data_IF_593931562379
#
_entry.id   IF_593931562379
#
_cell.length_a   1.000
_cell.length_b   1.000
_cell.length_c   1.000
_cell.angle_alpha   90.00
_cell.angle_beta   90.00
_cell.angle_gamma   90.00
#
_symmetry.space_group_name_H-M   'P 1'
#
loop_
_entity.id
_entity.type
_entity.pdbx_description
1 polymer ?
#
# COMPACT_ATOMS: atom_id res chain seq x y z
N UNK A 1 -6.87 18.51 19.04
CA UNK A 1 -5.53 17.12 19.19
C UNK A 1 -4.92 16.62 18.15
N UNK A 2 -3.76 16.85 17.64
CA UNK A 2 -2.97 15.89 16.78
C UNK A 2 -3.35 14.94 16.83
N UNK A 3 -3.90 13.53 16.37
CA UNK A 3 -4.07 12.07 16.48
C UNK A 3 -2.53 11.78 15.79
N UNK A 4 -1.66 12.18 16.61
CA UNK A 4 0.04 11.38 15.77
C UNK A 4 0.29 12.10 14.33
N UNK A 5 0.50 10.47 13.90
CA UNK A 5 0.69 10.87 12.32
C UNK A 5 -0.90 10.50 11.39
N UNK A 6 -2.02 10.85 12.22
CA UNK A 6 -3.47 10.33 11.42
C UNK A 6 -4.04 12.33 11.58
N UNK A 7 -4.43 12.29 10.46
CA UNK A 7 -5.04 13.56 10.39
C UNK A 7 -6.63 13.42 9.27
N UNK A 8 -7.05 14.54 9.00
CA UNK A 8 -8.34 14.46 8.37
C UNK A 8 -8.29 13.71 7.13
N UNK A 9 -7.57 14.10 6.25
CA UNK A 9 -7.07 14.06 5.18
C UNK A 9 -6.86 12.54 4.87
N UNK A 10 -6.01 11.58 6.14
CA UNK A 10 -6.03 10.46 6.30
C UNK A 10 -7.68 9.43 5.90
N UNK A 11 -8.29 10.25 7.01
CA UNK A 11 -9.66 9.65 7.19
C UNK A 11 -10.47 9.60 6.06
N UNK A 12 -10.37 10.95 5.12
CA UNK A 12 -11.14 11.04 3.97
C UNK A 12 -10.39 9.97 3.24
N UNK A 13 -9.42 10.02 2.59
CA UNK A 13 -9.00 9.16 1.85
C UNK A 13 -9.70 7.67 2.13
N UNK A 14 -9.36 6.97 3.00
CA UNK A 14 -9.58 6.12 3.79
C UNK A 14 -10.81 5.58 3.26
N UNK A 15 -11.72 6.79 3.62
CA UNK A 15 -13.29 6.37 3.59
C UNK A 15 -13.29 6.16 1.95
N UNK A 16 -12.49 7.33 1.03
CA UNK A 16 -13.43 7.46 0.14
C UNK A 16 -12.48 6.45 -0.97
N UNK A 17 -11.47 5.56 -0.24
CA UNK A 17 -10.39 4.60 -1.70
C UNK A 17 -11.36 3.23 -1.01
N UNK A 18 -10.75 3.06 0.59
CA UNK A 18 -11.37 1.85 0.75
C UNK A 18 -12.92 1.43 0.74
N UNK A 19 -13.42 2.26 1.62
CA UNK A 19 -14.72 2.02 1.86
C UNK A 19 -15.78 2.56 0.37
N UNK A 20 -15.80 3.61 0.14
CA UNK A 20 -16.48 4.14 -1.01
C UNK A 20 -16.02 3.12 -2.81
N UNK A 21 -14.87 3.69 -3.05
CA UNK A 21 -14.45 2.86 -3.99
C UNK A 21 -13.71 1.41 -4.18
N UNK A 22 -13.27 1.01 -3.31
CA UNK A 22 -12.67 -0.51 -3.05
C UNK A 22 -14.49 -1.35 -2.13
N UNK A 23 -15.06 -0.77 -1.62
CA UNK A 23 -16.47 -1.37 -0.63
C UNK A 23 -15.72 -2.17 0.22
N UNK A 24 -14.26 -2.16 0.72
CA UNK A 24 -13.32 -3.10 1.83
C UNK A 24 -13.46 -4.20 1.32
N UNK A 25 -13.45 -4.44 -0.29
CA UNK A 25 -13.04 -5.84 -1.30
C UNK A 25 -11.78 -6.16 -1.23
N UNK A 26 -11.14 -5.08 -1.43
CA UNK A 26 -9.39 -4.87 -1.43
C UNK A 26 -8.53 -5.17 -0.29
N UNK A 27 -7.85 -6.15 -0.01
CA UNK A 27 -7.09 -6.13 1.06
C UNK A 27 -6.17 -5.09 1.58
N UNK A 28 -6.36 -3.75 2.21
CA UNK A 28 -4.94 -2.99 2.38
C UNK A 28 -3.76 -2.87 3.12
N UNK A 29 -3.27 -2.62 3.12
CA UNK A 29 -1.93 -2.55 4.13
C UNK A 29 -1.79 -1.31 4.34
N UNK A 30 -1.83 -0.93 5.78
CA UNK A 30 -0.97 0.33 6.18
C UNK A 30 0.56 0.34 6.41
N UNK A 31 1.22 1.67 5.86
CA UNK A 31 2.29 1.47 6.02
C UNK A 31 2.45 3.05 7.14
N UNK A 32 3.50 3.21 7.66
CA UNK A 32 3.50 4.15 8.93
C UNK A 32 4.96 4.69 8.52
N UNK A 33 5.75 5.12 7.81
CA UNK A 33 7.18 5.79 7.50
C UNK A 33 7.56 6.57 9.47
N UNK A 34 8.47 7.43 9.03
CA UNK A 34 9.54 7.04 9.87
C UNK A 34 9.77 6.98 11.15
N UNK A 35 9.48 5.45 11.26
CA UNK A 35 9.80 5.10 12.50
C UNK A 35 11.25 4.62 12.98
N UNK A 36 12.20 5.10 12.22
CA UNK A 36 13.67 4.75 12.19
C UNK A 36 13.95 4.84 13.60
N UNK A 37 13.60 5.97 14.81
CA UNK A 37 14.31 6.23 16.00
C UNK A 37 13.61 5.10 16.95
N UNK A 38 12.36 4.31 16.44
CA UNK A 38 12.12 3.58 17.33
C UNK A 38 12.72 2.08 17.56
N UNK A 39 12.54 1.08 18.14
CA UNK A 39 13.52 0.10 18.01
C UNK A 39 12.57 -1.41 19.35
N UNK A 40 12.32 -2.20 18.75
CA UNK A 40 11.91 -2.23 17.14
C UNK A 40 11.37 -1.10 16.44
N UNK A 41 11.03 -0.77 15.07
CA UNK A 41 9.92 0.39 14.45
C UNK A 41 8.89 -0.32 14.40
N UNK A 42 8.43 -1.57 14.88
CA UNK A 42 6.55 -2.21 14.87
C UNK A 42 6.61 -1.53 16.19
N UNK A 43 7.22 -0.93 17.20
CA UNK A 43 6.80 -0.75 18.75
C UNK A 43 6.05 0.90 18.66
N UNK A 44 6.20 1.53 17.29
CA UNK A 44 5.42 2.59 17.31
C UNK A 44 3.92 1.91 17.47
N UNK A 45 3.40 1.17 16.58
CA UNK A 45 1.87 1.41 16.74
C UNK A 45 1.42 0.35 18.13
N UNK A 46 2.61 -0.47 18.46
CA UNK A 46 2.31 -0.84 19.54
C UNK A 46 1.68 -0.16 20.84
N UNK A 47 1.77 1.02 21.15
CA UNK A 47 1.62 2.22 21.96
C UNK A 47 -0.07 2.59 21.97
N UNK A 48 -0.54 2.01 23.09
CA UNK A 48 -1.82 1.91 23.04
C UNK A 48 -2.67 3.24 22.47
N UNK A 49 -2.22 4.45 22.29
CA UNK A 49 -2.35 5.48 21.84
C UNK A 49 -2.62 5.40 20.18
N UNK A 50 -1.54 4.91 19.77
CA UNK A 50 -1.54 4.80 18.44
C UNK A 50 -2.37 3.93 17.72
N UNK A 51 -2.33 2.45 18.73
CA UNK A 51 -3.37 1.29 18.32
C UNK A 51 -5.27 2.12 18.42
N UNK A 52 -4.96 2.93 19.46
CA UNK A 52 -6.67 3.13 19.62
C UNK A 52 -7.01 4.39 18.00
N UNK A 53 -5.59 4.73 17.72
CA UNK A 53 -5.87 5.96 16.82
C UNK A 53 -6.10 4.78 15.21
N UNK A 54 -6.52 3.45 15.07
CA UNK A 54 -6.50 2.63 14.02
C UNK A 54 -7.52 1.64 14.21
N UNK A 55 -7.92 1.80 15.76
CA UNK A 55 -9.30 1.07 15.76
C UNK A 55 -10.82 1.16 14.76
N UNK A 56 -10.96 0.36 14.17
CA UNK A 56 -12.29 0.68 13.07
C UNK A 56 -11.37 0.70 11.69
N UNK A 57 -10.36 0.82 11.36
CA UNK A 57 -10.14 0.72 10.54
C UNK A 57 -9.72 -0.85 9.81
N UNK A 58 -10.09 -1.52 8.43
CA UNK A 58 -9.88 -2.60 8.20
C UNK A 58 -8.67 -2.95 7.70
N UNK A 59 -7.61 -2.54 7.97
CA UNK A 59 -6.12 -2.96 7.46
C UNK A 59 -5.47 -4.78 7.61
N UNK A 60 -5.70 -5.18 6.69
CA UNK A 60 -5.09 -6.43 7.12
C UNK A 60 -3.48 -6.25 7.89
N UNK A 61 -2.99 -5.66 7.73
CA UNK A 61 -1.63 -5.29 8.12
C UNK A 61 -0.84 -3.98 8.70
N UNK A 62 -0.43 -3.53 9.47
CA UNK A 62 0.27 -2.33 9.81
C UNK A 62 1.60 -2.51 9.55
N UNK A 63 2.53 -1.87 8.72
CA UNK A 63 3.75 -2.04 8.86
C UNK A 63 4.33 -0.65 9.36
N UNK A 64 5.52 -0.70 10.06
CA UNK A 64 5.93 0.34 10.83
C UNK A 64 7.21 0.44 10.20
N UNK A 65 7.97 1.53 9.51
CA UNK A 65 9.09 1.32 8.92
C UNK A 65 9.41 2.92 8.59
N UNK A 66 10.48 2.65 7.80
CA UNK A 66 10.95 4.11 7.17
C UNK A 66 11.13 4.68 5.96
N UNK A 67 11.01 5.32 5.39
CA UNK A 67 11.99 5.80 4.00
C UNK A 67 12.75 6.41 3.58
N UNK A 68 13.42 6.94 4.59
CA UNK A 68 15.00 7.38 4.31
C UNK A 68 15.87 6.44 3.74
N UNK A 69 16.58 7.04 2.90
CA UNK A 69 16.79 6.20 2.27
C UNK A 69 19.25 6.64 2.34
N UNK A 70 19.01 7.88 3.00
CA UNK A 70 20.20 8.65 3.14
C UNK A 70 20.80 8.10 4.72
N UNK A 71 22.55 7.61 4.44
CA UNK A 71 23.04 7.40 5.52
C UNK A 71 23.06 8.36 6.73
N UNK A 72 22.42 8.43 7.48
CA UNK A 72 22.38 8.74 9.04
C UNK A 72 23.92 8.29 9.59
N UNK A 73 25.10 8.82 10.09
CA UNK A 73 26.49 8.27 10.45
C UNK A 73 25.96 6.89 10.49
N UNK A 74 26.72 6.24 10.39
CA UNK A 74 27.06 4.59 9.52
C UNK A 74 26.05 3.73 9.48
N UNK A 75 25.18 3.83 8.46
CA UNK A 75 24.18 3.26 7.70
C UNK A 75 23.19 2.50 8.24
N UNK A 76 22.66 3.08 9.64
CA UNK A 76 21.77 2.04 9.94
C UNK A 76 20.28 2.51 9.84
N UNK A 77 19.84 3.33 8.78
CA UNK A 77 18.71 3.89 7.94
C UNK A 77 18.88 2.63 7.00
N UNK A 78 19.69 2.43 6.15
CA UNK A 78 19.42 1.29 5.36
C UNK A 78 19.11 0.33 5.10
N UNK A 79 19.90 -0.60 6.80
CA UNK A 79 19.86 -1.93 7.15
C UNK A 79 17.46 -1.19 7.42
N UNK A 80 17.68 -0.61 8.41
CA UNK A 80 16.11 -0.10 8.43
C UNK A 80 14.84 -0.09 7.35
N UNK A 81 15.65 0.40 6.30
CA UNK A 81 14.75 0.66 4.74
C UNK A 81 14.75 -0.74 4.53
N UNK A 82 15.32 -2.05 4.34
CA UNK A 82 15.52 -3.46 4.01
C UNK A 82 14.58 -4.14 4.87
N UNK A 83 14.40 -4.14 5.95
CA UNK A 83 14.03 -4.79 7.33
C UNK A 83 12.23 -3.74 6.65
N UNK A 84 11.87 -2.62 6.59
CA UNK A 84 10.75 -2.00 6.06
C UNK A 84 10.21 -2.95 4.78
N UNK A 85 11.07 -3.32 3.56
CA UNK A 85 10.99 -3.36 2.71
C UNK A 85 9.94 -5.00 2.61
N UNK A 86 11.01 -5.77 3.41
CA UNK A 86 10.70 -7.29 3.26
C UNK A 86 9.55 -7.31 3.89
N UNK A 87 9.09 -6.51 5.43
CA UNK A 87 8.04 -6.13 6.45
C UNK A 87 6.71 -5.87 5.34
N UNK A 88 6.79 -4.87 4.27
CA UNK A 88 6.13 -4.68 3.38
C UNK A 88 5.80 -5.87 2.18
N UNK A 89 6.70 -6.53 1.92
CA UNK A 89 6.29 -7.48 0.99
C UNK A 89 6.05 -8.62 1.54
N UNK A 90 6.24 -9.28 2.79
CA UNK A 90 5.67 -10.44 3.72
C UNK A 90 4.04 -9.99 3.29
N UNK A 91 3.92 -9.03 4.08
CA UNK A 91 2.32 -8.17 4.29
C UNK A 91 1.69 -8.37 3.28
N UNK A 92 2.77 -7.82 1.56
CA UNK A 92 1.30 -7.96 0.77
C UNK A 92 1.12 -9.63 0.13
N UNK A 93 2.80 -10.34 0.55
CA UNK A 93 2.02 -11.92 0.00
C UNK A 93 1.27 -12.43 1.15
N UNK A 94 1.30 -12.00 1.97
CA UNK A 94 -0.34 -12.46 3.20
C UNK A 94 -1.38 -12.30 3.01
N UNK A 95 -1.42 -10.63 2.19
CA UNK A 95 -2.68 -10.75 2.42
C UNK A 95 -3.67 -11.42 0.82
N UNK A 96 -3.20 -12.50 0.60
CA UNK A 96 -3.75 -13.44 -0.08
C UNK A 96 -4.81 -12.12 -1.49
N UNK A 97 -3.69 -11.70 -2.31
CA UNK A 97 -4.57 -11.00 -3.72
C UNK A 97 -5.44 -12.04 -3.86
N UNK A 98 -6.85 -12.79 -3.62
CA UNK A 98 -7.40 -13.25 -4.81
C UNK A 98 -8.31 -12.58 -5.61
N UNK A 99 -8.43 -12.39 -6.80
CA UNK A 99 -9.35 -12.07 -7.57
C UNK A 99 -9.63 -10.53 -7.47
N UNK A 100 -8.18 -9.90 -7.07
CA UNK A 100 -8.14 -8.30 -7.24
C UNK A 100 -8.25 -7.11 -8.59
N UNK A 101 -7.45 -8.19 -9.95
CA UNK A 101 -8.00 -7.55 -10.76
C UNK A 101 -9.15 -7.40 -11.67
N UNK A 102 -10.17 -8.11 -11.50
CA UNK A 102 -11.26 -7.50 -11.88
C UNK A 102 -12.35 -6.48 -11.20
N UNK A 103 -12.02 -6.56 -9.96
CA UNK A 103 -12.65 -5.28 -8.92
C UNK A 103 -12.45 -3.89 -9.36
N UNK A 104 -10.69 -3.81 -9.74
CA UNK A 104 -9.96 -2.77 -9.89
C UNK A 104 -10.44 -2.20 -11.37
N UNK A 105 -11.00 -3.19 -12.10
CA UNK A 105 -11.71 -2.26 -13.42
C UNK A 105 -13.14 -1.98 -13.51
N UNK A 106 -13.94 -2.80 -13.10
CA UNK A 106 -15.75 -2.31 -13.04
C UNK A 106 -15.58 -1.54 -12.26
N UNK A 107 -15.36 -1.15 -10.74
CA UNK A 107 -15.68 -0.28 -9.63
C UNK A 107 -14.92 1.00 -9.97
N UNK A 108 -13.70 1.08 -10.44
CA UNK A 108 -13.11 2.38 -10.57
C UNK A 108 -14.19 3.11 -12.08
N UNK A 109 -14.57 2.23 -12.46
CA UNK A 109 -15.53 2.85 -13.71
C UNK A 109 -16.83 3.50 -13.03
N UNK A 110 -17.64 2.47 -12.41
CA UNK A 110 -18.37 3.36 -11.76
C UNK A 110 -18.13 4.56 -10.91
N UNK A 111 -17.82 4.95 -10.00
CA UNK A 111 -16.82 6.05 -9.36
C UNK A 111 -16.65 7.21 -10.35
N UNK A 112 -16.56 7.24 -11.40
CA UNK A 112 -15.94 8.65 -11.95
C UNK A 112 -16.90 9.68 -11.79
N UNK A 113 -18.09 9.89 -11.33
CA UNK A 113 -18.47 11.14 -11.15
C UNK A 113 -18.37 10.90 -9.56
N UNK A 114 -17.88 9.61 -8.92
CA UNK A 114 -18.02 10.20 -7.18
C UNK A 114 -16.35 11.20 -7.36
N UNK A 115 -15.37 10.47 -7.77
CA UNK A 115 -14.21 11.18 -7.86
C UNK A 115 -14.41 12.62 -8.06
N UNK A 116 -15.20 12.90 -9.36
CA UNK A 116 -15.27 14.28 -10.30
C UNK A 116 -16.29 15.01 -9.20
N UNK A 117 -16.89 14.67 -8.80
CA UNK A 117 -17.88 15.62 -7.56
C UNK A 117 -17.00 15.65 -6.16
N UNK A 118 -16.17 14.76 -5.68
CA UNK A 118 -15.17 14.67 -4.32
C UNK A 118 -13.77 15.55 -4.56
N UNK A 119 -13.13 15.71 -5.47
CA UNK A 119 -12.23 16.24 -6.08
C UNK A 119 -12.24 17.64 -7.05
N UNK A 120 -13.33 17.94 -7.50
CA UNK A 120 -13.07 18.86 -8.89
C UNK A 120 -12.74 18.95 -9.96
N UNK A 121 -12.23 17.46 -9.75
CA UNK A 121 -11.24 17.34 -10.93
C UNK A 121 -11.98 16.57 -12.21
N UNK A 122 -12.34 16.56 -13.29
CA UNK A 122 -12.88 15.97 -14.45
C UNK A 122 -12.21 15.07 -14.71
N UNK A 123 -12.40 13.81 -14.65
CA UNK A 123 -11.37 12.48 -15.36
C UNK A 123 -11.51 12.76 -16.62
N UNK A 124 -10.29 13.31 -17.51
CA UNK A 124 -11.00 12.94 -18.89
C UNK A 124 -10.96 11.23 -19.43
N UNK A 125 -11.62 10.98 -20.58
CA UNK A 125 -12.08 9.46 -20.99
C UNK A 125 -11.00 8.82 -21.46
N UNK A 126 -9.92 9.90 -21.71
CA UNK A 126 -8.65 9.05 -22.67
C UNK A 126 -8.36 8.45 -21.42
N UNK A 127 -8.00 9.20 -20.47
CA UNK A 127 -7.16 8.72 -19.17
C UNK A 127 -7.81 7.42 -18.48
N UNK A 128 -9.26 7.31 -18.92
CA UNK A 128 -9.95 6.15 -18.01
C UNK A 128 -9.85 4.77 -19.49
N UNK A 129 -9.36 5.43 -20.86
CA UNK A 129 -8.95 4.17 -21.29
C UNK A 129 -7.47 3.74 -21.36
N UNK A 130 -6.98 4.36 -20.79
CA UNK A 130 -5.12 3.69 -20.28
C UNK A 130 -5.58 3.18 -18.77
N UNK A 131 -5.99 3.25 -18.26
CA UNK A 131 -6.51 2.69 -16.93
C UNK A 131 -7.25 1.09 -17.52
N UNK A 132 -7.64 1.07 -18.51
CA UNK A 132 -8.27 -0.07 -19.15
C UNK A 132 -7.11 -1.29 -19.92
N UNK A 133 -6.41 -0.68 -20.32
CA UNK A 133 -5.50 -1.04 -21.43
C UNK A 133 -4.19 -1.47 -19.89
N UNK A 134 -4.05 -0.99 -19.24
CA UNK A 134 -3.02 -1.11 -18.07
C UNK A 134 -3.58 -2.30 -17.24
N UNK A 135 -4.93 -1.51 -16.79
CA UNK A 135 -5.33 -3.33 -16.13
C UNK A 135 -5.80 -4.20 -17.25
N UNK A 136 -5.98 -4.60 -18.46
CA UNK A 136 -5.78 -5.65 -18.94
C UNK A 136 -4.66 -6.33 -18.91
N UNK A 137 -3.91 -5.26 -19.43
CA UNK A 137 -2.27 -6.23 -19.07
C UNK A 137 -1.62 -6.69 -17.92
N UNK A 138 -2.00 -6.03 -17.10
CA UNK A 138 -1.69 -6.54 -15.43
C UNK A 138 -2.56 -7.86 -15.21
N UNK A 139 -3.71 -7.83 -15.57
CA UNK A 139 -4.41 -9.35 -15.95
C UNK A 139 -4.42 -10.42 -16.30
N UNK A 140 -3.65 -9.49 -17.46
CA UNK A 140 -3.31 -11.58 -18.37
C UNK A 140 -1.74 -11.70 -17.77
N UNK A 141 -0.38 -10.60 -17.14
CA UNK A 141 0.35 -10.92 -16.62
C UNK A 141 -0.12 -12.25 -15.49
N UNK A 142 -0.61 -11.65 -14.75
CA UNK A 142 -1.71 -11.77 -13.37
C UNK A 142 -1.61 -13.27 -13.76
N UNK A 143 -1.74 -13.97 -14.77
CA UNK A 143 -2.49 -15.31 -15.25
C UNK A 143 -1.60 -15.95 -15.59
N UNK A 144 -0.45 -15.36 -16.20
CA UNK A 144 0.52 -16.52 -16.41
C UNK A 144 0.91 -17.21 -14.74
N UNK A 145 2.16 -18.54 -15.24
CA UNK A 145 2.57 -18.70 -13.86
C UNK A 145 3.59 -17.93 -14.02
N UNK A 146 4.27 -17.55 -12.65
CA UNK A 146 5.80 -17.04 -12.35
C UNK A 146 6.96 -17.85 -12.57
N UNK A 147 7.43 -17.76 -13.22
CA UNK A 147 8.65 -18.21 -13.60
C UNK A 147 9.48 -17.59 -12.54
N UNK A 148 10.04 -18.07 -11.47
CA UNK A 148 11.08 -17.56 -10.49
C UNK A 148 12.40 -18.09 -11.64
N UNK A 149 13.24 -16.85 -11.97
CA UNK A 149 14.27 -17.17 -12.55
C UNK A 149 15.44 -17.38 -11.40
N UNK A 150 15.84 -18.18 -11.49
CA UNK A 150 16.76 -19.31 -10.90
C UNK A 150 18.00 -18.36 -11.23
N UNK A 151 18.60 -16.85 -11.08
CA UNK A 151 19.74 -16.52 -11.27
C UNK A 151 20.81 -17.61 -10.71
N UNK A 152 21.30 -18.63 -11.02
CA UNK A 152 22.30 -19.58 -10.43
C UNK A 152 23.26 -19.20 -11.68
N UNK A 153 24.68 -18.30 -11.08
CA UNK A 153 25.83 -18.02 -11.54
C UNK A 153 26.80 -17.66 -11.01
N UNK A 154 27.23 -17.64 -9.75
CA UNK A 154 28.30 -17.18 -9.39
C UNK A 154 29.71 -18.24 -9.44
N UNK A 155 30.08 -18.13 -10.67
CA UNK A 155 31.35 -19.22 -10.82
C UNK A 155 32.68 -18.61 -10.27
N UNK A 156 33.00 -18.72 -9.02
CA UNK A 156 34.31 -19.38 -8.54
C UNK A 156 35.31 -19.86 -9.06
N UNK A 157 35.86 -19.47 -9.81
CA UNK A 157 37.76 -20.11 -10.43
C UNK A 157 38.44 -18.82 -10.67
#
# INVERSE_FOLDING_TARGET
MRKGRRDSSFDDNYYIFIRCLLKERVPSVLVITCCEMESPMSSWIDKAQNKRAFEGYNFRKVVCGTALQEDFEGGLFAKKLDETRKSLWQAIENSQCGDLVPLLTEEVFSCKNLIENLTGHEIASDDIDKIRSYAAEVSTQASLPFQQEENGNIKIE
#
